data_IF_398051942277
#
_entry.id   IF_398051942277
#
_cell.length_a   1.000
_cell.length_b   1.000
_cell.length_c   1.000
_cell.angle_alpha   90.00
_cell.angle_beta   90.00
_cell.angle_gamma   90.00
#
_symmetry.space_group_name_H-M   'P 1'
#
loop_
_entity.id
_entity.type
_entity.pdbx_description
1 polymer ?
#
# COMPACT_ATOMS: atom_id res chain seq x y z
N UNK A 1 10.99 30.52 36.33
CA UNK A 1 10.29 28.74 36.22
C UNK A 1 9.46 28.71 35.63
N UNK A 2 8.84 29.34 34.27
CA UNK A 2 7.43 29.41 33.91
C UNK A 2 7.49 29.03 32.27
N UNK A 3 8.81 28.90 32.15
CA UNK A 3 9.38 29.08 30.99
C UNK A 3 9.74 27.64 30.09
N UNK A 4 9.95 26.63 31.33
CA UNK A 4 10.34 25.40 31.65
C UNK A 4 8.74 24.15 31.40
N UNK A 5 8.02 24.60 31.89
CA UNK A 5 6.50 24.33 31.68
C UNK A 5 5.88 24.50 30.52
N UNK A 6 6.13 26.05 30.21
CA UNK A 6 5.00 26.52 28.90
C UNK A 6 6.20 25.32 27.72
N UNK A 7 7.15 25.09 27.63
CA UNK A 7 8.03 24.23 26.30
C UNK A 7 7.55 22.87 26.91
N UNK A 8 7.57 21.91 27.99
CA UNK A 8 7.03 21.13 28.14
C UNK A 8 5.64 21.11 27.65
N UNK A 9 4.46 22.00 28.02
CA UNK A 9 3.29 21.56 27.77
C UNK A 9 3.10 21.74 26.18
N UNK A 10 3.92 22.50 25.40
CA UNK A 10 4.28 22.93 23.87
C UNK A 10 4.93 21.26 23.20
N UNK A 11 5.52 20.74 24.04
CA UNK A 11 6.47 19.45 23.24
C UNK A 11 5.26 18.58 23.35
N UNK A 12 4.27 18.35 24.50
CA UNK A 12 3.37 17.44 24.86
C UNK A 12 2.19 17.80 23.78
N UNK A 13 1.77 18.88 23.58
CA UNK A 13 0.80 19.06 22.35
C UNK A 13 1.15 18.61 21.01
N UNK A 14 2.40 19.25 21.16
CA UNK A 14 3.26 19.14 19.49
C UNK A 14 3.49 17.37 19.14
N UNK A 15 3.50 16.49 20.13
CA UNK A 15 3.84 15.22 20.10
C UNK A 15 2.70 14.64 19.80
N UNK A 16 1.53 15.31 20.62
CA UNK A 16 0.32 14.33 20.29
C UNK A 16 -0.07 14.41 18.87
N UNK A 17 0.11 15.49 18.37
CA UNK A 17 -0.44 15.93 17.25
C UNK A 17 0.43 15.70 16.09
N UNK A 18 1.68 15.49 16.23
CA UNK A 18 2.18 14.53 15.38
C UNK A 18 1.73 12.65 15.35
N UNK A 19 1.31 12.34 16.26
CA UNK A 19 0.87 11.16 16.91
C UNK A 19 -0.44 10.65 16.04
N UNK A 20 -1.45 11.86 16.11
CA UNK A 20 -2.78 11.86 15.51
C UNK A 20 -2.82 12.02 13.66
N UNK A 21 -1.41 12.83 13.48
CA UNK A 21 -1.74 12.90 12.04
C UNK A 21 -0.93 11.38 11.39
N UNK A 22 0.21 10.66 11.92
CA UNK A 22 0.80 9.56 11.91
C UNK A 22 -0.30 8.48 11.60
N UNK A 23 -1.14 8.46 12.67
CA UNK A 23 -1.93 7.63 12.73
C UNK A 23 -3.82 7.58 11.96
N UNK A 24 -3.44 8.93 11.22
CA UNK A 24 -4.47 9.11 10.14
C UNK A 24 -3.93 8.45 8.86
N UNK A 25 -2.97 8.85 8.83
CA UNK A 25 -1.94 8.55 7.07
C UNK A 25 -1.55 6.84 7.22
N UNK A 26 -1.52 6.52 8.71
CA UNK A 26 -1.59 4.94 8.57
C UNK A 26 -2.65 4.28 8.35
N UNK A 27 -4.13 4.85 8.67
CA UNK A 27 -5.21 4.57 8.22
C UNK A 27 -5.38 4.68 6.76
N UNK A 28 -5.79 5.96 6.14
CA UNK A 28 -5.88 5.97 4.86
C UNK A 28 -4.76 5.38 3.86
N UNK A 29 -3.52 4.80 4.60
CA UNK A 29 -2.57 4.12 3.52
C UNK A 29 -3.11 2.27 3.50
N UNK A 30 -3.53 2.42 4.72
CA UNK A 30 -4.51 0.62 4.79
C UNK A 30 -6.12 0.70 3.84
N UNK A 31 -6.30 1.87 4.16
CA UNK A 31 -7.91 1.94 3.33
C UNK A 31 -7.39 2.08 1.57
N UNK A 32 -6.32 2.40 1.40
CA UNK A 32 -5.78 2.46 0.26
C UNK A 32 -5.33 0.93 -0.48
N UNK A 33 -4.80 0.21 0.39
CA UNK A 33 -4.03 -0.83 0.54
C UNK A 33 -5.06 -2.33 0.40
N UNK A 34 -6.71 -1.95 0.76
CA UNK A 34 -7.58 -2.92 1.20
C UNK A 34 -8.46 -2.62 -0.11
N UNK A 35 -8.86 -1.21 -0.85
CA UNK A 35 -9.24 -0.95 -1.74
C UNK A 35 -8.81 -1.82 -2.86
N UNK A 36 -7.30 -1.90 -3.35
CA UNK A 36 -5.96 -2.27 -4.35
C UNK A 36 -6.40 -3.44 -4.14
N UNK A 37 -6.12 -4.02 -3.25
CA UNK A 37 -6.87 -5.83 -3.25
C UNK A 37 -7.75 -6.40 -3.64
N UNK A 38 -8.98 -5.31 -2.84
CA UNK A 38 -10.74 -5.62 -3.71
C UNK A 38 -10.61 -5.66 -4.79
N UNK A 39 -9.86 -4.56 -5.24
CA UNK A 39 -9.84 -4.07 -7.13
C UNK A 39 -9.21 -5.59 -7.60
N UNK A 40 -7.85 -5.78 -7.35
CA UNK A 40 -6.89 -6.95 -7.80
C UNK A 40 -8.42 -8.12 -7.82
N UNK A 41 -8.98 -8.52 -6.55
CA UNK A 41 -9.29 -10.09 -6.33
C UNK A 41 -10.49 -10.02 -7.70
N UNK A 42 -11.21 -8.33 -7.79
CA UNK A 42 -12.47 -8.41 -8.71
C UNK A 42 -11.76 -9.05 -9.71
N UNK A 43 -10.99 -8.36 -10.34
CA UNK A 43 -9.61 -8.32 -11.85
C UNK A 43 -9.61 -10.31 -11.90
N UNK A 44 -9.08 -10.49 -10.82
CA UNK A 44 -8.58 -12.14 -11.04
C UNK A 44 -9.76 -12.80 -11.38
N UNK A 45 -10.65 -12.69 -10.74
CA UNK A 45 -12.30 -13.16 -11.05
C UNK A 45 -12.39 -13.27 -12.35
N UNK A 46 -12.82 -11.94 -12.95
CA UNK A 46 -13.45 -11.77 -13.98
C UNK A 46 -11.76 -12.67 -15.21
N UNK A 47 -10.93 -12.31 -14.94
CA UNK A 47 -9.97 -13.24 -15.80
C UNK A 47 -9.84 -14.23 -16.00
N UNK A 48 -9.87 -15.12 -14.96
CA UNK A 48 -9.98 -16.32 -14.83
C UNK A 48 -11.92 -17.18 -15.24
N UNK A 49 -13.10 -16.35 -14.89
CA UNK A 49 -14.40 -16.23 -15.51
C UNK A 49 -13.82 -16.63 -17.04
N UNK A 50 -12.92 -15.65 -17.42
CA UNK A 50 -13.21 -15.69 -19.06
C UNK A 50 -11.98 -16.30 -19.38
N UNK A 51 -11.44 -17.26 -18.81
CA UNK A 51 -10.51 -18.69 -19.31
C UNK A 51 -11.36 -19.36 -19.47
N UNK A 52 -11.88 -19.52 -18.47
CA UNK A 52 -13.31 -20.81 -18.17
C UNK A 52 -14.15 -20.90 -19.08
N UNK A 53 -14.61 -19.68 -19.65
CA UNK A 53 -15.57 -19.62 -21.01
C UNK A 53 -14.62 -20.06 -22.32
N UNK A 54 -13.82 -19.51 -22.41
CA UNK A 54 -12.70 -20.05 -23.62
C UNK A 54 -12.73 -21.45 -23.47
N UNK A 55 -12.01 -22.18 -22.44
CA UNK A 55 -11.27 -23.68 -22.49
C UNK A 55 -12.44 -24.69 -22.54
N UNK A 56 -13.79 -24.11 -22.01
CA UNK A 56 -14.73 -24.63 -22.12
C UNK A 56 -15.78 -24.68 -23.32
N UNK A 57 -15.29 -23.78 -24.42
CA UNK A 57 -15.93 -23.69 -25.66
C UNK A 57 -14.94 -23.84 -26.46
N UNK A 58 -13.31 -24.26 -26.14
CA UNK A 58 -12.35 -24.96 -27.26
C UNK A 58 -13.36 -26.17 -27.58
N UNK A 59 -12.65 -26.72 -29.08
CA UNK A 59 -13.40 -27.82 -29.78
C UNK A 59 -12.77 -28.79 -29.36
N UNK A 60 -10.97 -28.56 -29.04
CA UNK A 60 -9.60 -29.52 -29.10
C UNK A 60 -8.94 -29.26 -27.43
N UNK A 61 -8.67 -30.20 -27.41
CA UNK A 61 -7.63 -30.01 -25.94
C UNK A 61 -6.87 -29.58 -26.12
N UNK A 62 -5.80 -29.30 -27.71
CA UNK A 62 -4.66 -28.29 -27.44
C UNK A 62 -5.33 -26.80 -27.77
N UNK A 63 -6.54 -26.39 -28.19
CA UNK A 63 -6.48 -24.91 -27.73
C UNK A 63 -7.09 -24.92 -26.21
N UNK A 64 -7.98 -25.76 -25.34
CA UNK A 64 -7.62 -25.50 -24.11
C UNK A 64 -6.42 -25.39 -23.62
N UNK A 65 -5.39 -26.37 -23.89
CA UNK A 65 -4.14 -25.86 -23.29
C UNK A 65 -3.54 -24.70 -23.44
N UNK A 66 -3.55 -24.23 -24.64
CA UNK A 66 -3.42 -22.74 -25.04
C UNK A 66 -4.22 -21.36 -24.22
N UNK A 67 -5.49 -21.40 -23.96
CA UNK A 67 -6.39 -21.26 -23.10
C UNK A 67 -5.71 -21.04 -21.94
N UNK A 68 -5.39 -22.18 -21.12
CA UNK A 68 -4.75 -22.65 -20.08
C UNK A 68 -3.12 -22.15 -19.65
N UNK A 69 -2.46 -21.71 -20.58
CA UNK A 69 -1.17 -21.37 -20.92
C UNK A 69 -1.03 -19.81 -20.61
N UNK A 70 -2.03 -19.51 -21.89
CA UNK A 70 -2.21 -17.89 -21.66
C UNK A 70 -2.64 -16.89 -20.03
N UNK A 71 -3.52 -17.71 -19.65
CA UNK A 71 -4.71 -17.86 -18.20
C UNK A 71 -3.13 -17.99 -17.41
N UNK A 72 -2.05 -18.57 -17.54
CA UNK A 72 -1.43 -18.98 -16.40
C UNK A 72 -0.29 -17.56 -16.61
N UNK A 73 0.35 -16.97 -17.98
CA UNK A 73 0.88 -15.68 -18.00
C UNK A 73 0.09 -14.99 -17.35
N UNK A 74 -1.08 -14.45 -17.81
CA UNK A 74 -1.55 -13.41 -17.94
C UNK A 74 -1.72 -13.09 -16.18
N UNK A 75 -2.07 -14.17 -15.41
CA UNK A 75 -2.10 -14.09 -13.84
C UNK A 75 -0.93 -14.13 -13.26
N UNK A 76 0.22 -14.54 -13.76
CA UNK A 76 1.29 -14.00 -13.51
C UNK A 76 1.84 -12.94 -13.51
N UNK A 77 1.65 -12.53 -14.19
CA UNK A 77 2.11 -10.70 -15.02
C UNK A 77 1.00 -9.67 -14.39
N UNK A 78 -0.01 -9.87 -13.81
CA UNK A 78 -1.07 -9.30 -13.04
C UNK A 78 -0.75 -9.26 -11.23
N UNK A 79 0.33 -10.76 -10.97
CA UNK A 79 0.44 -11.21 -9.72
C UNK A 79 1.35 -9.64 -9.56
N UNK A 80 2.84 -9.96 -10.77
CA UNK A 80 4.11 -9.57 -10.03
C UNK A 80 3.35 -7.81 -10.15
N UNK A 81 2.67 -6.86 -11.20
CA UNK A 81 2.16 -6.05 -11.21
C UNK A 81 1.71 -5.70 -9.35
N UNK A 82 0.64 -6.52 -9.15
CA UNK A 82 0.18 -6.36 -7.90
C UNK A 82 1.20 -5.70 -6.68
N UNK A 83 2.09 -7.48 -6.77
CA UNK A 83 3.00 -6.87 -5.85
C UNK A 83 3.76 -5.62 -5.96
N UNK A 84 4.45 -5.19 -6.93
CA UNK A 84 5.49 -3.54 -7.10
C UNK A 84 4.13 -2.65 -6.60
N UNK A 85 2.48 -2.71 -7.06
CA UNK A 85 1.78 -1.31 -6.87
C UNK A 85 1.31 -1.77 -5.26
N UNK A 86 1.53 -2.73 -4.36
CA UNK A 86 1.55 -2.92 -2.93
C UNK A 86 2.45 -2.49 -2.36
N UNK A 87 3.65 -2.89 -3.03
CA UNK A 87 5.24 -2.02 -2.12
C UNK A 87 5.31 -0.56 -2.36
N UNK A 88 4.78 0.03 -3.15
CA UNK A 88 4.31 1.27 -3.53
C UNK A 88 3.64 2.30 -2.62
N UNK A 89 2.34 1.45 -2.35
CA UNK A 89 1.94 1.95 -1.39
C UNK A 89 2.13 1.61 -0.16
N UNK A 90 2.85 0.71 0.18
CA UNK A 90 3.38 0.47 2.15
C UNK A 90 4.31 1.35 1.76
N UNK A 91 5.25 1.62 1.13
CA UNK A 91 6.11 3.00 1.03
C UNK A 91 6.09 4.13 1.14
N UNK A 92 4.83 4.94 0.50
CA UNK A 92 4.08 6.04 0.54
C UNK A 92 3.22 6.29 1.72
N UNK A 93 2.52 5.14 2.30
CA UNK A 93 1.82 5.26 3.50
C UNK A 93 2.77 5.04 4.78
N UNK A 94 4.26 4.47 4.73
CA UNK A 94 5.35 4.67 5.59
C UNK A 94 5.94 6.18 5.83
N UNK A 95 6.45 6.95 4.58
CA UNK A 95 6.62 7.98 4.29
C UNK A 95 5.61 9.17 4.98
N UNK A 96 4.31 8.94 4.72
CA UNK A 96 3.33 9.64 5.20
C UNK A 96 3.12 9.77 6.75
N UNK A 97 3.33 8.39 6.88
CA UNK A 97 3.29 8.08 8.81
C UNK A 97 4.10 8.71 9.20
N UNK A 98 5.94 9.17 9.29
CA UNK A 98 6.70 9.76 9.27
C UNK A 98 7.26 10.79 9.24
N UNK A 99 6.10 11.25 8.27
CA UNK A 99 6.91 13.10 7.73
C UNK A 99 6.40 13.73 9.23
N UNK A 100 5.46 13.25 10.27
CA UNK A 100 5.13 14.80 11.30
C UNK A 100 5.83 14.59 12.03
N UNK A 101 6.87 13.24 12.70
CA UNK A 101 7.93 13.52 13.18
C UNK A 101 9.07 14.07 12.51
N UNK A 102 9.24 14.85 11.64
CA UNK A 102 10.49 15.37 11.05
C UNK A 102 11.23 16.35 11.86
N UNK A 103 10.18 17.47 12.43
CA UNK A 103 10.50 18.60 13.50
C UNK A 103 10.89 17.83 14.73
N UNK A 104 10.17 17.03 15.19
CA UNK A 104 11.11 16.18 16.49
C UNK A 104 12.47 15.34 16.52
N UNK A 105 12.67 15.15 15.21
CA UNK A 105 14.11 14.43 15.27
C UNK A 105 14.99 15.49 15.06
N UNK A 106 14.79 17.00 14.29
CA UNK A 106 15.84 17.93 14.04
C UNK A 106 15.79 18.64 15.63
N UNK A 107 14.73 18.54 16.48
CA UNK A 107 14.80 19.22 18.08
C UNK A 107 15.31 18.36 18.74
N UNK A 108 16.13 16.57 18.42
CA UNK A 108 16.52 16.03 19.47
C UNK A 108 18.52 16.06 18.89
N UNK A 109 18.89 16.48 18.14
CA UNK A 109 19.57 16.47 17.06
C UNK A 109 19.85 14.99 16.00
N UNK A 110 19.19 14.44 15.79
CA UNK A 110 19.24 13.09 14.92
C UNK A 110 19.11 13.53 13.90
N UNK A 111 20.38 13.93 12.67
CA UNK A 111 20.08 14.09 11.23
C UNK A 111 19.06 13.31 10.71
N UNK A 112 17.89 13.76 10.46
CA UNK A 112 17.29 12.85 9.44
C UNK A 112 18.03 12.61 8.09
N UNK A 113 18.29 11.28 8.05
CA UNK A 113 18.76 10.83 6.49
C UNK A 113 18.24 10.97 5.45
N UNK A 114 18.35 12.32 4.72
CA UNK A 114 17.63 12.29 3.71
C UNK A 114 17.77 14.08 3.16
N UNK A 115 18.87 14.54 2.54
CA UNK A 115 19.20 15.06 1.24
C UNK A 115 18.57 14.26 0.20
#
# INVERSE_FOLDING_TARGET
MIKSFEELQSIGKGSFEAYAASANAQTKGFQAMAQDAAEFSRKSFETSTAAVERATAAKSIETALEVQQGYAKEAYEALVGQMSKFGELYLATAKEAYKPFEASFQAFGIKTAGK
#
